data_IF_356054671664
#
_entry.id   IF_356054671664
#
_cell.length_a   1.000
_cell.length_b   1.000
_cell.length_c   1.000
_cell.angle_alpha   90.00
_cell.angle_beta   90.00
_cell.angle_gamma   90.00
#
_symmetry.space_group_name_H-M   'P 1'
#
loop_
_entity.id
_entity.type
_entity.pdbx_description
1 polymer ?
#
# COMPACT_ATOMS: atom_id res chain seq x y z
N UNK A 1 65.98 37.51 53.60
CA UNK A 1 64.80 37.49 53.43
C UNK A 1 64.45 37.08 51.72
N UNK A 2 64.74 35.60 51.20
CA UNK A 2 64.60 35.13 50.14
C UNK A 2 63.26 35.07 49.82
N UNK A 3 62.71 35.72 48.74
CA UNK A 3 61.39 35.77 47.93
C UNK A 3 61.89 34.01 46.39
N UNK A 4 61.08 33.09 46.67
CA UNK A 4 60.62 32.12 45.84
C UNK A 4 60.23 32.50 44.64
N UNK A 5 60.45 32.48 43.40
CA UNK A 5 59.60 32.63 42.54
C UNK A 5 59.46 31.15 42.01
N UNK A 6 57.92 31.62 42.03
CA UNK A 6 57.10 30.27 41.34
C UNK A 6 56.90 30.30 39.77
N UNK A 7 57.68 29.23 39.14
CA UNK A 7 57.66 28.80 38.30
C UNK A 7 56.31 28.15 37.67
N UNK A 8 55.95 29.37 36.92
CA UNK A 8 54.38 29.06 36.24
C UNK A 8 54.32 27.67 35.56
N UNK A 9 54.30 26.35 35.40
CA UNK A 9 54.32 25.55 34.07
C UNK A 9 52.57 25.76 33.42
N UNK A 10 53.12 26.45 31.99
CA UNK A 10 52.31 26.67 30.65
C UNK A 10 51.80 25.15 30.31
N UNK A 11 50.78 24.74 31.18
CA UNK A 11 50.42 23.41 30.64
C UNK A 11 50.01 23.60 28.75
N UNK A 12 50.36 23.02 27.75
CA UNK A 12 50.34 22.96 26.26
C UNK A 12 49.38 22.09 26.48
N UNK A 13 48.08 22.78 26.26
CA UNK A 13 46.99 22.13 25.32
C UNK A 13 47.72 21.29 24.11
N UNK A 14 47.85 20.41 24.03
CA UNK A 14 47.93 19.91 22.35
C UNK A 14 46.62 19.64 21.61
N UNK A 15 46.29 21.22 20.66
CA UNK A 15 45.59 21.04 19.69
C UNK A 15 45.48 19.74 19.06
N UNK A 16 44.73 18.46 19.34
CA UNK A 16 44.55 17.37 17.99
C UNK A 16 44.12 17.89 17.04
N UNK A 17 44.52 18.31 16.15
CA UNK A 17 44.38 18.43 14.67
C UNK A 17 42.92 18.13 13.85
N UNK A 18 42.27 18.52 14.03
CA UNK A 18 41.07 18.49 13.57
C UNK A 18 41.24 17.72 11.61
N UNK A 19 41.61 16.77 11.55
CA UNK A 19 41.99 16.28 10.35
C UNK A 19 40.10 16.41 9.60
N UNK A 20 39.96 17.28 8.72
CA UNK A 20 39.10 17.61 7.73
C UNK A 20 38.66 16.52 6.81
N UNK A 21 38.00 16.41 6.28
CA UNK A 21 37.74 15.36 5.28
C UNK A 21 37.87 15.84 3.51
N UNK A 22 38.73 14.87 3.20
CA UNK A 22 39.41 15.81 1.93
C UNK A 22 38.29 15.41 0.54
N UNK A 23 38.13 15.91 -0.45
CA UNK A 23 37.35 15.96 -1.44
C UNK A 23 37.14 14.36 -2.54
N UNK A 24 38.27 14.01 -2.41
CA UNK A 24 38.54 12.38 -2.65
C UNK A 24 37.72 11.66 -1.85
N UNK A 25 37.63 11.80 -0.76
CA UNK A 25 37.23 10.65 0.35
C UNK A 25 35.67 10.81 0.22
N UNK A 26 34.81 12.22 0.06
CA UNK A 26 33.65 12.42 -0.13
C UNK A 26 33.18 11.87 -1.52
N UNK A 27 33.96 11.90 -2.22
CA UNK A 27 33.77 11.59 -3.64
C UNK A 27 33.94 10.29 -3.67
N UNK A 28 34.66 9.02 -3.11
CA UNK A 28 34.76 8.08 -3.02
C UNK A 28 33.62 7.44 -2.40
N UNK A 29 32.79 8.00 -1.16
CA UNK A 29 32.00 7.47 -0.23
C UNK A 29 30.55 7.90 -1.34
N UNK A 30 30.29 8.83 -1.99
CA UNK A 30 29.04 9.12 -2.70
C UNK A 30 29.49 8.26 -4.24
N UNK A 31 30.36 7.35 -5.03
CA UNK A 31 30.44 6.34 -5.66
C UNK A 31 29.56 4.95 -4.92
N UNK A 32 30.92 4.90 -3.86
CA UNK A 32 29.95 3.35 -3.44
C UNK A 32 28.43 3.61 -2.87
N UNK A 33 27.86 4.75 -2.46
CA UNK A 33 26.69 4.77 -2.45
C UNK A 33 25.86 4.91 -3.57
N UNK A 34 26.64 5.22 -4.31
CA UNK A 34 25.43 5.08 -5.90
C UNK A 34 25.47 3.79 -6.59
N UNK A 35 26.32 3.02 -6.27
CA UNK A 35 26.67 1.58 -6.78
C UNK A 35 25.75 0.92 -5.63
N UNK A 36 25.57 1.06 -4.47
CA UNK A 36 24.99 0.47 -3.87
C UNK A 36 23.29 0.52 -4.08
N UNK A 37 22.94 2.26 -3.94
CA UNK A 37 21.61 2.56 -4.48
C UNK A 37 21.18 1.79 -5.91
N UNK A 38 22.03 1.25 -7.03
CA UNK A 38 21.28 1.26 -8.29
C UNK A 38 20.98 -0.52 -8.04
N UNK A 39 21.97 -0.88 -7.51
CA UNK A 39 21.65 -2.92 -7.12
C UNK A 39 20.17 -2.65 -6.11
N UNK A 40 19.88 -1.89 -4.84
CA UNK A 40 19.14 -1.89 -3.87
C UNK A 40 17.63 -1.33 -4.84
N UNK A 41 17.59 -0.40 -5.27
CA UNK A 41 16.35 0.23 -5.89
C UNK A 41 15.43 -0.48 -6.30
N UNK A 42 15.33 -1.26 -7.67
CA UNK A 42 15.03 -2.26 -8.39
C UNK A 42 14.28 -3.59 -7.78
N UNK A 43 14.88 -4.07 -6.35
CA UNK A 43 14.22 -5.07 -5.47
C UNK A 43 13.37 -4.43 -5.00
N UNK A 44 12.89 -3.06 -4.90
CA UNK A 44 11.58 -2.63 -3.60
C UNK A 44 10.54 -2.02 -4.56
N UNK A 45 10.84 -1.82 -6.07
CA UNK A 45 9.63 -1.91 -6.69
C UNK A 45 8.88 -2.80 -6.89
N UNK A 46 9.29 -4.35 -7.42
CA UNK A 46 8.95 -5.46 -7.46
C UNK A 46 8.00 -5.92 -6.28
N UNK A 47 8.74 -5.33 -5.07
CA UNK A 47 7.80 -6.01 -3.93
C UNK A 47 6.72 -5.40 -3.42
N UNK A 48 6.82 -3.59 -3.90
CA UNK A 48 5.81 -2.77 -3.42
C UNK A 48 4.62 -3.42 -4.54
N UNK A 49 5.18 -3.42 -5.91
CA UNK A 49 3.73 -4.33 -6.72
C UNK A 49 2.98 -5.20 -6.26
N UNK A 50 3.90 -6.47 -6.06
CA UNK A 50 3.13 -7.68 -5.27
C UNK A 50 2.48 -7.20 -4.22
N UNK A 51 3.16 -6.42 -3.74
CA UNK A 51 2.26 -6.31 -1.90
C UNK A 51 0.83 -5.55 -2.64
N UNK A 52 0.82 -4.80 -3.75
CA UNK A 52 -0.77 -4.37 -3.83
C UNK A 52 -1.38 -4.91 -4.46
N UNK A 53 -0.55 -6.01 -4.87
CA UNK A 53 -1.69 -6.91 -5.76
C UNK A 53 -2.44 -7.71 -4.70
N UNK A 54 -1.77 -8.20 -4.04
CA UNK A 54 -1.74 -8.77 -2.53
C UNK A 54 -3.30 -8.24 -1.90
N UNK A 55 -2.88 -6.78 -1.94
CA UNK A 55 -3.53 -6.03 -1.04
C UNK A 55 -5.53 -6.21 -1.90
N UNK A 56 -5.48 -5.86 -2.80
CA UNK A 56 -6.55 -5.55 -3.96
C UNK A 56 -7.09 -7.38 -3.50
N UNK A 57 -6.52 -8.48 -3.98
CA UNK A 57 -6.84 -9.78 -3.68
C UNK A 57 -7.70 -10.03 -2.40
N UNK A 58 -7.02 -9.17 -0.74
CA UNK A 58 -7.19 -9.58 0.42
C UNK A 58 -8.90 -8.73 0.29
N UNK A 59 -9.15 -7.38 -0.76
CA UNK A 59 -9.98 -7.18 -0.50
C UNK A 59 -11.17 -7.12 -1.28
N UNK A 60 -11.00 -7.59 -2.40
CA UNK A 60 -12.27 -8.25 -3.18
C UNK A 60 -12.58 -9.82 -2.63
N UNK A 61 -11.64 -10.41 -1.81
CA UNK A 61 -11.81 -11.43 -0.87
C UNK A 61 -13.23 -10.24 -0.09
N UNK A 62 -12.66 -9.74 0.59
CA UNK A 62 -13.38 -8.88 1.77
C UNK A 62 -14.85 -8.62 1.08
N UNK A 63 -14.71 -8.11 0.04
CA UNK A 63 -16.18 -7.55 -0.57
C UNK A 63 -16.85 -8.89 -1.30
N UNK A 64 -16.32 -9.87 -1.30
CA UNK A 64 -17.20 -11.45 -1.50
C UNK A 64 -17.57 -11.78 -0.35
N UNK A 65 -17.26 -11.38 0.54
CA UNK A 65 -17.31 -12.19 2.00
C UNK A 65 -18.74 -11.49 2.41
N UNK A 66 -18.84 -10.06 2.15
CA UNK A 66 -19.95 -9.00 2.44
C UNK A 66 -21.20 -9.09 1.84
N UNK A 67 -20.78 -9.59 0.78
CA UNK A 67 -21.96 -9.69 -0.39
C UNK A 67 -22.55 -11.02 -0.11
N UNK A 68 -21.79 -12.43 0.09
CA UNK A 68 -22.22 -13.54 -0.10
C UNK A 68 -23.67 -13.45 1.59
N UNK A 69 -22.89 -12.43 2.33
CA UNK A 69 -23.84 -12.33 3.82
C UNK A 69 -24.79 -11.55 3.33
N UNK A 70 -24.68 -10.49 2.46
CA UNK A 70 -25.88 -10.11 1.69
C UNK A 70 -27.03 -10.68 1.16
N UNK A 71 -26.51 -11.60 0.48
CA UNK A 71 -27.40 -12.56 -0.09
C UNK A 71 -28.15 -13.71 0.87
N UNK A 72 -27.30 -13.93 1.63
CA UNK A 72 -27.89 -15.13 2.79
C UNK A 72 -29.45 -14.32 3.29
N UNK A 73 -28.97 -12.87 3.23
CA UNK A 73 -30.42 -12.43 4.39
C UNK A 73 -31.13 -11.85 3.21
N UNK A 74 -31.24 -11.31 1.91
CA UNK A 74 -31.78 -11.23 1.02
C UNK A 74 -32.34 -11.45 0.08
N UNK A 75 -31.62 -13.35 0.00
CA UNK A 75 -31.94 -13.96 -1.12
C UNK A 75 -31.50 -13.85 -2.83
N UNK A 76 -30.84 -12.71 -2.71
CA UNK A 76 -30.23 -12.20 -4.13
C UNK A 76 -29.01 -11.16 -3.98
N UNK A 77 -28.28 -11.04 -5.06
CA UNK A 77 -26.82 -10.16 -4.61
C UNK A 77 -27.32 -8.61 -5.22
N UNK A 78 -26.68 -7.47 -4.82
CA UNK A 78 -27.20 -5.92 -4.75
C UNK A 78 -26.52 -5.96 -6.44
N UNK A 79 -27.81 -5.51 -7.12
CA UNK A 79 -27.59 -4.96 -8.37
C UNK A 79 -27.38 -3.72 -9.30
N UNK A 80 -27.02 -3.99 -9.91
CA UNK A 80 -26.14 -2.90 -11.31
C UNK A 80 -24.90 -2.44 -10.39
N UNK A 81 -24.48 -1.24 -10.92
CA UNK A 81 -22.88 -0.54 -10.81
C UNK A 81 -22.94 -0.19 -9.20
N UNK A 82 -23.96 -0.20 -8.86
CA UNK A 82 -23.49 0.88 -7.45
C UNK A 82 -24.00 -0.36 -6.03
N UNK A 83 -24.25 -1.43 -6.31
CA UNK A 83 -24.18 -2.62 -5.70
C UNK A 83 -23.66 -2.30 -4.36
N UNK A 84 -22.15 -1.80 -4.77
CA UNK A 84 -20.77 -2.74 -3.20
C UNK A 84 -21.30 -1.33 -2.32
N UNK A 85 -22.60 -0.33 -2.65
CA UNK A 85 -22.99 0.39 -1.66
C UNK A 85 -23.93 -0.13 -0.98
N UNK A 86 -24.18 -0.89 -1.22
CA UNK A 86 -25.70 -1.59 -0.73
C UNK A 86 -25.06 -2.34 0.44
N UNK A 87 -24.06 -2.65 0.33
CA UNK A 87 -22.77 -3.30 1.55
C UNK A 87 -22.79 -1.98 2.72
N UNK A 88 -23.00 -1.08 2.46
CA UNK A 88 -22.65 -0.28 3.35
C UNK A 88 -24.17 0.93 3.89
N UNK A 89 -25.17 0.88 2.99
CA UNK A 89 -26.42 1.48 2.80
C UNK A 89 -27.60 0.49 3.01
N UNK A 90 -28.56 0.57 3.49
CA UNK A 90 -29.92 0.36 3.09
C UNK A 90 -30.25 0.79 1.81
N UNK A 91 -30.34 -0.04 0.80
CA UNK A 91 -31.27 0.28 -0.36
C UNK A 91 -32.54 0.37 -0.07
N UNK A 92 -33.51 0.99 -0.83
CA UNK A 92 -34.72 1.21 -0.75
C UNK A 92 -35.69 0.15 -0.60
N UNK A 93 -35.48 -0.73 -1.85
CA UNK A 93 -35.98 -2.19 -2.05
C UNK A 93 -35.27 -3.46 -1.41
N UNK A 94 -34.39 -3.10 -0.53
CA UNK A 94 -33.96 -4.20 0.41
C UNK A 94 -34.65 -4.30 1.77
N UNK A 95 -35.92 -4.96 2.11
CA UNK A 95 -37.01 -5.13 3.50
C UNK A 95 -36.06 -5.92 4.49
N UNK A 96 -35.04 -6.75 3.78
CA UNK A 96 -34.22 -7.83 4.93
C UNK A 96 -33.15 -7.33 5.18
N UNK A 97 -32.22 -6.09 4.77
CA UNK A 97 -31.08 -5.79 5.29
C UNK A 97 -31.17 -5.63 6.66
N UNK A 98 -29.75 -6.34 6.51
CA UNK A 98 -29.55 -7.07 8.04
C UNK A 98 -27.43 -5.76 8.57
N UNK A 99 -27.29 -5.26 7.32
CA UNK A 99 -25.99 -4.62 7.31
C UNK A 99 -25.75 -3.33 8.24
N UNK A 100 -24.68 -2.70 8.45
CA UNK A 100 -23.88 -3.29 7.58
C UNK A 100 -22.98 -4.35 7.36
N UNK A 101 -22.67 -4.41 6.30
CA UNK A 101 -21.99 -5.66 5.77
C UNK A 101 -20.46 -5.44 5.63
N UNK A 102 -20.07 -4.35 5.32
CA UNK A 102 -18.93 -3.65 5.28
C UNK A 102 -19.06 -2.33 6.52
N UNK A 103 -18.16 -2.91 7.45
CA UNK A 103 -17.81 -1.38 8.17
C UNK A 103 -16.77 -0.52 7.63
N UNK A 104 -17.11 0.51 6.84
CA UNK A 104 -16.83 1.67 6.26
C UNK A 104 -17.55 2.26 6.08
N UNK A 105 -17.52 3.96 5.74
CA UNK A 105 -17.86 5.07 5.29
C UNK A 105 -18.35 5.26 4.07
N UNK A 106 -17.58 4.63 3.05
CA UNK A 106 -17.21 4.19 1.62
C UNK A 106 -16.79 3.33 1.25
N UNK A 107 -16.93 3.05 -0.45
CA UNK A 107 -15.90 1.80 -0.53
C UNK A 107 -14.51 1.98 -0.88
N UNK A 108 -13.67 1.44 -0.67
CA UNK A 108 -11.90 1.97 -0.61
C UNK A 108 -11.84 1.81 -1.60
N UNK A 109 -11.08 2.74 -2.36
CA UNK A 109 -10.14 2.39 -3.29
C UNK A 109 -9.27 1.12 -3.45
N UNK A 110 -8.99 1.24 -4.87
CA UNK A 110 -7.79 -0.02 -4.76
C UNK A 110 -6.60 0.74 -4.38
N UNK A 111 -5.19 0.10 -4.11
CA UNK A 111 -3.95 0.27 -3.97
C UNK A 111 -3.20 1.32 -5.36
N UNK A 112 -4.09 1.81 -6.34
CA UNK A 112 -3.96 2.25 -7.18
C UNK A 112 -4.63 3.78 -7.17
N UNK A 113 -5.33 3.80 -7.10
CA UNK A 113 -6.63 4.70 -6.54
C UNK A 113 -7.79 4.74 -7.67
N UNK A 114 -8.12 3.68 -8.06
CA UNK A 114 -9.02 3.59 -8.65
C UNK A 114 -10.55 2.82 -7.66
N UNK A 115 -11.59 3.03 -8.20
CA UNK A 115 -13.03 2.37 -7.79
C UNK A 115 -12.81 0.75 -8.07
N UNK A 116 -13.42 0.15 -7.68
CA UNK A 116 -13.67 -1.68 -8.03
C UNK A 116 -15.13 -1.48 -8.97
N UNK A 117 -14.70 -2.16 -9.42
CA UNK A 117 -16.03 -2.41 -10.60
C UNK A 117 -16.31 -3.41 -10.19
N UNK A 118 -18.23 -3.30 -10.14
CA UNK A 118 -19.38 -4.57 -9.67
C UNK A 118 -19.80 -4.13 -10.86
N UNK A 119 -20.53 -5.79 -11.15
CA UNK A 119 -21.09 -5.95 -11.84
C UNK A 119 -22.14 -7.60 -11.68
N UNK A 120 -23.05 -7.18 -11.88
CA UNK A 120 -24.39 -8.31 -11.36
C UNK A 120 -25.41 -8.03 -12.00
N UNK A 121 -26.12 -9.22 -12.87
CA UNK A 121 -25.12 -10.40 -12.83
C UNK A 121 -23.65 -10.22 -13.87
N UNK A 122 -22.81 -11.18 -13.60
CA UNK A 122 -21.42 -11.08 -13.96
C UNK A 122 -21.34 -11.43 -15.40
N UNK A 123 -20.45 -11.10 -16.01
CA UNK A 123 -19.99 -11.58 -17.80
C UNK A 123 -19.03 -12.78 -17.40
N UNK A 124 -17.92 -13.23 -16.21
CA UNK A 124 -17.34 -14.43 -16.26
C UNK A 124 -18.45 -15.22 -14.94
N UNK A 125 -19.29 -15.05 -14.19
CA UNK A 125 -20.17 -15.10 -13.40
C UNK A 125 -21.46 -15.10 -13.69
N UNK A 126 -22.27 -15.50 -14.31
CA UNK A 126 -23.77 -14.92 -14.75
C UNK A 126 -25.13 -15.36 -13.64
N UNK A 127 -24.52 -16.27 -12.74
CA UNK A 127 -25.57 -16.57 -11.81
C UNK A 127 -25.07 -15.93 -10.39
N UNK A 128 -23.97 -15.07 -10.91
CA UNK A 128 -23.19 -14.73 -9.47
C UNK A 128 -23.34 -12.80 -10.18
N UNK A 129 -22.24 -12.61 -9.53
CA UNK A 129 -21.65 -11.32 -9.60
C UNK A 129 -20.18 -11.15 -10.18
N UNK A 130 -19.59 -10.02 -10.97
CA UNK A 130 -18.45 -9.68 -10.84
C UNK A 130 -17.69 -8.61 -10.37
N UNK A 131 -16.58 -8.57 -9.55
CA UNK A 131 -16.12 -7.69 -8.92
C UNK A 131 -14.74 -7.65 -9.47
N UNK A 132 -14.21 -6.40 -9.72
CA UNK A 132 -12.62 -6.65 -10.61
C UNK A 132 -12.09 -5.30 -10.38
N UNK A 133 -10.47 -5.08 -10.06
CA UNK A 133 -10.04 -3.57 -10.05
C UNK A 133 -9.08 -3.68 -11.64
N UNK A 134 -8.48 -2.17 -11.51
CA UNK A 134 -7.99 -2.53 -13.32
C UNK A 134 -6.99 -2.75 -12.99
N UNK A 135 -6.10 -2.71 -12.25
CA UNK A 135 -4.42 -2.44 -11.44
C UNK A 135 -3.66 -1.46 -11.57
N UNK A 136 -2.75 -1.42 -11.62
CA UNK A 136 -1.87 -0.85 -12.01
C UNK A 136 -2.00 0.22 -13.09
N UNK A 137 -1.97 1.83 -13.10
CA UNK A 137 -1.75 2.24 -14.70
C UNK A 137 -0.98 1.90 -15.86
N UNK A 138 -1.30 1.85 -16.77
CA UNK A 138 -0.41 0.97 -17.89
C UNK A 138 -0.17 0.41 -17.74
N UNK A 139 -0.58 -1.18 -16.40
CA UNK A 139 -0.86 -2.62 -17.14
C UNK A 139 -2.26 -3.03 -17.43
N UNK A 140 -1.99 -3.83 -18.05
CA UNK A 140 -3.47 -4.91 -18.46
C UNK A 140 -3.75 -5.44 -17.67
N UNK A 141 -3.45 -5.79 -16.25
CA UNK A 141 -3.68 -6.58 -15.26
C UNK A 141 -4.96 -6.14 -14.63
N UNK A 142 -6.03 -7.04 -15.35
CA UNK A 142 -7.01 -6.89 -14.18
C UNK A 142 -7.31 -7.96 -13.23
N UNK A 143 -7.44 -7.60 -12.27
CA UNK A 143 -7.63 -8.56 -10.62
C UNK A 143 -9.30 -8.59 -10.31
N UNK A 144 -9.56 -10.24 -10.70
CA UNK A 144 -11.36 -9.93 -10.13
C UNK A 144 -11.23 -11.29 -9.40
N UNK A 145 -12.61 -11.51 -9.28
CA UNK A 145 -13.07 -12.79 -8.25
C UNK A 145 -13.48 -13.80 -9.52
N UNK A 146 -12.95 -13.91 -10.81
CA UNK A 146 -12.84 -14.98 -11.35
C UNK A 146 -11.20 -15.58 -11.68
N UNK A 147 -11.34 -17.09 -12.13
CA UNK A 147 -9.87 -17.27 -12.37
C UNK A 147 -9.43 -16.96 -13.44
N UNK A 148 -8.35 -15.93 -13.94
CA UNK A 148 -8.26 -15.66 -15.12
C UNK A 148 -7.69 -17.37 -15.69
N UNK A 149 -8.58 -18.13 -16.96
CA UNK A 149 -7.53 -18.58 -17.53
C UNK A 149 -6.39 -18.64 -18.61
N UNK A 150 -5.40 -19.00 -17.98
CA UNK A 150 -3.99 -18.36 -18.48
C UNK A 150 -4.17 -19.37 -20.02
#
# INVERSE_FOLDING_TARGET
MKMKARQLTRDRIARRGQQGFTLVELLLVLVILGILAAIVLPRFTNRTKQAQVAATQTQIATYKTALDAYEVDNGYYPKGKSGLMDLIQQPRDSQNWRGPYLQADAIPKDPWGNDYIYECPGRHNPTSYDISSQGPPGDNMVLGNWTVKR
#
